data_IF_888882645079
#
_entry.id   IF_888882645079
#
_cell.length_a   1.000
_cell.length_b   1.000
_cell.length_c   1.000
_cell.angle_alpha   90.00
_cell.angle_beta   90.00
_cell.angle_gamma   90.00
#
_symmetry.space_group_name_H-M   'P 1'
#
loop_
_entity.id
_entity.type
_entity.pdbx_description
1 polymer ?
#
# COMPACT_ATOMS: atom_id res chain seq x y z
N UNK A 1 -5.75 -9.97 20.21
CA UNK A 1 -4.49 -9.47 19.43
C UNK A 1 -3.67 -9.01 20.28
N UNK A 2 -2.52 -9.19 19.77
CA UNK A 2 -1.54 -8.28 20.67
C UNK A 2 -1.10 -6.69 20.17
N UNK A 3 -1.36 -5.79 21.09
CA UNK A 3 -1.45 -4.13 20.83
C UNK A 3 0.20 -4.26 20.70
N UNK A 4 0.92 -4.64 20.70
CA UNK A 4 2.56 -4.77 20.44
C UNK A 4 2.56 -4.46 18.74
N UNK A 5 2.75 -5.50 17.67
CA UNK A 5 2.51 -5.80 17.26
C UNK A 5 1.90 -4.12 16.12
N UNK A 6 1.13 -3.96 16.36
CA UNK A 6 0.12 -2.63 15.78
C UNK A 6 1.23 -1.53 15.69
N UNK A 7 2.26 -1.37 16.75
CA UNK A 7 2.65 -0.26 17.32
C UNK A 7 3.52 -0.22 16.46
N UNK A 8 4.77 -0.80 15.53
CA UNK A 8 5.35 -1.12 15.17
C UNK A 8 5.24 -1.07 13.79
N UNK A 9 4.24 -1.32 13.27
CA UNK A 9 3.89 -1.15 11.58
C UNK A 9 2.92 -0.12 11.22
N UNK A 10 3.76 0.75 11.35
CA UNK A 10 2.99 2.45 11.04
C UNK A 10 3.10 2.15 9.36
N UNK A 11 1.89 1.42 8.84
CA UNK A 11 1.42 1.18 7.50
C UNK A 11 0.61 2.35 7.87
N UNK A 12 0.83 3.21 7.08
CA UNK A 12 -0.26 4.43 6.66
C UNK A 12 -0.83 4.32 5.82
N UNK A 13 -1.98 3.92 6.02
CA UNK A 13 -3.12 3.66 4.75
C UNK A 13 -4.26 4.90 4.79
N UNK A 14 -3.25 5.61 3.27
CA UNK A 14 -4.31 6.81 3.04
C UNK A 14 -5.44 6.04 2.32
N UNK A 15 -6.70 6.01 3.09
CA UNK A 15 -7.91 6.13 2.24
C UNK A 15 -8.56 7.42 1.25
N UNK A 16 -8.41 7.03 0.09
CA UNK A 16 -8.69 8.70 -0.63
C UNK A 16 -9.41 7.67 -1.83
N UNK A 17 -11.27 8.51 -1.57
CA UNK A 17 -12.05 8.19 -2.18
C UNK A 17 -11.93 9.38 -3.61
N UNK A 18 -10.90 9.99 -3.73
CA UNK A 18 -10.59 11.10 -4.71
C UNK A 18 -8.81 10.84 -5.95
N UNK A 19 -8.37 10.03 -5.13
CA UNK A 19 -7.46 9.72 -6.01
C UNK A 19 -7.70 9.46 -7.52
N UNK A 20 -7.81 10.25 -8.72
CA UNK A 20 -8.11 10.07 -9.65
C UNK A 20 -7.28 9.87 -10.65
N UNK A 21 -6.66 8.46 -11.29
CA UNK A 21 -5.31 8.70 -12.11
C UNK A 21 -5.14 9.63 -13.48
N UNK A 22 -4.13 10.08 -13.30
CA UNK A 22 -3.89 11.62 -14.49
C UNK A 22 -4.40 11.23 -16.02
N UNK A 23 -5.36 11.59 -15.95
CA UNK A 23 -6.24 11.43 -17.76
C UNK A 23 -4.91 11.54 -19.14
N UNK A 24 -3.24 11.65 -18.26
CA UNK A 24 -2.05 12.02 -19.49
C UNK A 24 -1.78 10.14 -19.13
N UNK A 25 -2.24 9.55 -18.28
CA UNK A 25 -1.53 8.20 -17.80
C UNK A 25 -2.31 6.57 -19.23
N UNK A 26 -1.68 7.05 -20.10
CA UNK A 26 -2.70 6.34 -21.39
C UNK A 26 -3.30 4.54 -21.11
N UNK A 27 -3.05 4.07 -19.84
CA UNK A 27 -2.83 2.67 -19.96
C UNK A 27 -3.84 2.75 -18.66
N UNK A 28 -4.69 3.56 -17.94
CA UNK A 28 -5.64 4.01 -16.85
C UNK A 28 -6.80 4.74 -16.95
N UNK A 29 -6.75 5.03 -18.13
CA UNK A 29 -7.88 6.18 -18.09
C UNK A 29 -9.60 5.84 -18.01
N UNK A 30 -10.01 4.80 -17.40
CA UNK A 30 -11.19 4.21 -17.00
C UNK A 30 -11.37 4.03 -15.55
N UNK A 31 -10.49 4.19 -15.09
CA UNK A 31 -10.21 3.08 -13.53
C UNK A 31 -10.36 4.76 -12.54
N UNK A 32 -11.15 4.34 -10.92
CA UNK A 32 -10.94 5.17 -10.72
C UNK A 32 -10.54 4.35 -8.85
N UNK A 33 -9.24 3.62 -9.03
CA UNK A 33 -8.65 2.55 -8.02
C UNK A 33 -8.29 3.54 -6.45
N UNK A 34 -8.71 1.86 -5.78
CA UNK A 34 -8.46 2.66 -4.59
C UNK A 34 -6.73 2.97 -4.24
N UNK A 35 -6.37 3.96 -3.93
CA UNK A 35 -4.76 3.90 -3.47
C UNK A 35 -4.37 3.59 -1.95
N UNK A 36 -3.34 2.44 -2.18
CA UNK A 36 -3.34 2.14 -0.93
C UNK A 36 -1.35 2.85 -0.93
N UNK A 37 -1.37 3.78 0.28
CA UNK A 37 0.09 4.42 0.81
C UNK A 37 0.82 3.45 1.79
N UNK A 38 1.65 3.01 1.58
CA UNK A 38 2.71 1.94 2.36
C UNK A 38 4.47 2.91 2.56
N UNK A 39 4.81 3.17 3.62
CA UNK A 39 5.98 3.10 3.75
C UNK A 39 6.84 2.19 4.35
N UNK A 40 7.56 1.08 3.64
CA UNK A 40 8.53 0.27 3.70
C UNK A 40 9.67 0.41 4.54
N UNK A 41 10.17 1.57 4.88
CA UNK A 41 11.23 1.62 5.98
C UNK A 41 10.93 1.52 7.28
N UNK A 42 9.42 1.38 7.57
CA UNK A 42 8.80 1.30 8.99
C UNK A 42 9.02 -0.51 9.28
N UNK A 43 9.05 -1.28 8.15
CA UNK A 43 9.06 -2.68 8.46
C UNK A 43 10.69 -3.02 8.93
N UNK A 44 10.69 -3.70 9.99
CA UNK A 44 12.18 -4.23 10.62
C UNK A 44 12.15 -5.89 10.69
N UNK A 45 12.35 -6.70 9.60
CA UNK A 45 12.12 -8.41 9.30
C UNK A 45 12.70 -8.74 10.70
N UNK A 46 13.55 -8.31 11.31
CA UNK A 46 14.33 -8.37 12.96
C UNK A 46 13.16 -8.34 14.03
N UNK A 47 12.05 -7.64 14.23
CA UNK A 47 11.03 -7.49 15.26
C UNK A 47 9.74 -7.80 15.02
N UNK A 48 9.85 -8.12 13.55
CA UNK A 48 8.30 -8.83 13.30
C UNK A 48 8.65 -9.75 12.38
N UNK A 49 7.50 -10.88 12.76
CA UNK A 49 7.16 -12.11 11.83
C UNK A 49 7.01 -11.80 10.77
N UNK A 50 7.36 -12.74 9.63
CA UNK A 50 7.12 -12.01 8.19
C UNK A 50 5.24 -12.33 8.33
N UNK A 51 5.07 -13.66 8.43
CA UNK A 51 3.70 -13.66 8.10
C UNK A 51 2.56 -12.90 8.82
N UNK A 52 2.85 -12.58 10.04
CA UNK A 52 1.97 -11.30 11.01
C UNK A 52 1.59 -10.24 10.36
N UNK A 53 3.41 -10.10 9.61
CA UNK A 53 2.62 -8.55 8.83
C UNK A 53 2.14 -8.46 7.54
N UNK A 54 2.35 -9.80 6.93
CA UNK A 54 1.57 -10.03 5.92
C UNK A 54 0.08 -10.30 6.26
N UNK A 55 -0.23 -10.98 6.79
CA UNK A 55 -1.67 -10.80 7.12
C UNK A 55 -2.36 -9.89 7.79
N UNK A 56 -1.61 -8.75 8.68
CA UNK A 56 -1.97 -7.10 8.42
C UNK A 56 -2.25 -6.55 7.44
N UNK A 57 -1.50 -6.44 6.31
CA UNK A 57 -1.52 -6.26 5.30
C UNK A 57 -3.01 -6.81 4.36
N UNK A 58 -2.78 -8.25 4.48
CA UNK A 58 -3.97 -8.49 3.78
C UNK A 58 -5.07 -8.34 4.35
N UNK A 59 -5.60 -8.52 5.64
CA UNK A 59 -6.01 -7.78 6.45
C UNK A 59 -6.78 -6.47 6.28
N UNK A 60 -5.90 -5.41 6.23
CA UNK A 60 -6.25 -4.26 6.22
C UNK A 60 -6.67 -4.02 4.58
N UNK A 61 -5.98 -4.60 3.72
CA UNK A 61 -6.36 -4.27 2.29
C UNK A 61 -7.97 -4.92 2.01
N UNK A 62 -8.10 -6.17 2.59
CA UNK A 62 -9.37 -6.42 2.71
C UNK A 62 -10.28 -5.48 3.42
N UNK A 63 -10.16 -5.33 4.32
CA UNK A 63 -11.00 -4.47 5.17
C UNK A 63 -11.56 -2.93 4.80
N UNK A 64 -10.29 -2.26 3.75
CA UNK A 64 -10.74 -1.45 2.95
C UNK A 64 -11.39 -1.86 2.01
N UNK A 65 -11.70 -2.58 1.37
CA UNK A 65 -12.32 -2.96 -0.10
C UNK A 65 -13.61 -3.23 0.33
N UNK A 66 -14.16 -3.77 1.69
CA UNK A 66 -15.48 -4.22 2.08
C UNK A 66 -16.04 -3.52 1.96
N UNK A 67 -16.26 -1.77 1.87
CA UNK A 67 -16.99 -0.93 1.57
C UNK A 67 -17.63 -0.20 0.37
N UNK A 68 -16.28 -0.61 -0.62
CA UNK A 68 -15.89 0.12 -1.89
C UNK A 68 -16.68 -0.78 -2.69
N UNK A 69 -17.86 0.50 -3.27
CA UNK A 69 -18.23 -0.61 -4.49
C UNK A 69 -17.30 -0.29 -6.02
N UNK A 70 -15.85 0.49 -5.87
CA UNK A 70 -15.10 0.71 -7.10
C UNK A 70 -14.08 -0.17 -6.83
N UNK A 71 -14.02 -1.25 -5.66
CA UNK A 71 -13.25 -2.20 -5.56
C UNK A 71 -13.23 -3.55 -7.06
N UNK A 72 -13.83 -3.22 -7.73
CA UNK A 72 -13.83 -4.29 -8.98
C UNK A 72 -12.69 -2.93 -10.22
N UNK A 73 -12.69 -1.85 -9.77
CA UNK A 73 -11.95 -1.15 -10.44
C UNK A 73 -10.26 -1.24 -10.26
N UNK A 74 -10.34 -2.11 -9.73
CA UNK A 74 -8.65 -2.47 -9.18
C UNK A 74 -7.89 -1.77 -7.89
N UNK A 75 -6.50 -2.06 -7.66
CA UNK A 75 -6.26 -0.80 -6.66
C UNK A 75 -4.46 -0.63 -7.16
N UNK A 76 -4.28 0.79 -6.95
CA UNK A 76 -2.91 1.26 -6.69
C UNK A 76 -1.92 1.19 -5.66
N UNK A 77 -1.12 0.74 -5.51
CA UNK A 77 -0.13 1.18 -4.50
C UNK A 77 0.89 2.22 -4.23
N UNK A 78 0.84 2.79 -3.73
CA UNK A 78 2.42 3.85 -3.54
C UNK A 78 3.74 3.61 -2.40
N UNK A 79 4.09 2.94 -2.90
CA UNK A 79 5.21 2.56 -2.02
C UNK A 79 6.71 3.21 -1.56
N UNK A 80 6.49 4.25 -0.38
CA UNK A 80 7.50 5.58 -0.07
C UNK A 80 8.40 4.94 0.50
N UNK A 81 9.49 4.83 -0.29
CA UNK A 81 11.23 4.16 0.06
C UNK A 81 12.19 5.02 0.63
N UNK A 82 11.44 6.18 1.07
CA UNK A 82 12.43 7.54 1.38
C UNK A 82 12.78 6.55 3.39
N UNK A 83 14.18 6.86 3.20
CA UNK A 83 14.61 5.98 4.64
C UNK A 83 14.71 5.00 4.70
N UNK A 84 14.11 4.14 3.44
CA UNK A 84 14.83 2.62 3.60
C UNK A 84 15.89 1.98 3.60
N UNK A 85 16.52 1.14 4.12
CA UNK A 85 17.68 1.20 4.31
C UNK A 85 18.07 -0.62 4.24
N UNK A 86 18.82 -1.24 4.05
CA UNK A 86 19.05 -2.96 4.03
C UNK A 86 18.47 -3.61 5.61
N UNK A 87 18.53 -2.61 6.47
CA UNK A 87 18.12 -3.41 7.83
C UNK A 87 16.72 -3.55 7.48
N UNK A 88 15.88 -2.95 6.41
CA UNK A 88 14.54 -3.07 6.42
C UNK A 88 13.88 -4.04 5.31
N UNK A 89 14.82 -4.53 4.29
CA UNK A 89 15.33 -5.76 3.11
C UNK A 89 14.58 -6.88 4.22
N UNK A 90 13.97 -8.05 3.46
CA UNK A 90 14.11 -9.02 3.29
C UNK A 90 13.29 -9.80 2.19
N UNK A 91 13.72 -10.75 1.74
CA UNK A 91 13.59 -11.36 0.59
C UNK A 91 12.54 -12.59 0.97
N UNK A 92 12.06 -13.32 2.04
CA UNK A 92 11.17 -13.93 2.57
C UNK A 92 9.66 -13.01 2.72
N UNK A 93 9.98 -11.48 2.93
CA UNK A 93 8.61 -10.61 3.42
C UNK A 93 8.46 -10.40 1.32
N UNK A 94 9.47 -10.05 0.87
CA UNK A 94 8.99 -9.75 -0.56
C UNK A 94 8.59 -10.62 -1.34
N UNK A 95 8.93 -11.91 -1.26
CA UNK A 95 8.44 -12.89 -1.40
C UNK A 95 6.78 -13.13 -1.72
N UNK A 96 6.51 -13.19 0.00
CA UNK A 96 5.73 -13.27 0.78
C UNK A 96 4.59 -12.06 0.20
N UNK A 97 5.03 -11.34 0.21
CA UNK A 97 3.88 -9.98 -0.18
C UNK A 97 4.13 -9.94 -1.85
N UNK A 98 4.10 -10.60 -2.15
CA UNK A 98 4.28 -10.66 -4.12
C UNK A 98 3.55 -11.45 -4.42
N UNK A 99 3.68 -12.91 -3.52
CA UNK A 99 2.27 -13.77 -3.50
C UNK A 99 1.21 -13.62 -3.12
N UNK A 100 0.59 -12.49 -1.82
CA UNK A 100 -0.28 -11.91 -1.78
C UNK A 100 -1.30 -11.12 -2.74
N UNK A 101 0.04 -10.26 -3.56
CA UNK A 101 -0.76 -9.23 -4.21
C UNK A 101 -1.17 -9.65 -5.24
N UNK A 102 -0.39 -11.00 -5.95
CA UNK A 102 -0.45 -11.80 -7.59
C UNK A 102 -2.06 -13.30 -7.13
N UNK A 103 -1.59 -13.31 -5.91
CA UNK A 103 -2.29 -14.84 -5.75
C UNK A 103 -3.72 -14.92 -4.87
N UNK A 104 -4.67 -13.93 -5.69
CA UNK A 104 -6.02 -13.67 -4.88
C UNK A 104 -6.56 -13.78 -3.44
N UNK A 105 -5.18 -13.24 -2.38
CA UNK A 105 -5.26 -13.04 -1.58
C UNK A 105 -5.77 -11.74 -0.98
N UNK A 106 -5.64 -10.64 -1.45
CA UNK A 106 -6.53 -9.42 -1.98
C UNK A 106 -7.77 -9.62 -2.75
N UNK A 107 -8.75 -9.30 -2.44
CA UNK A 107 -10.16 -9.54 -2.95
C UNK A 107 -10.32 -8.66 -4.37
N UNK A 108 -9.28 -8.18 -4.72
CA UNK A 108 -8.84 -7.42 -6.20
C UNK A 108 -7.73 -7.32 -7.05
N UNK A 109 -7.91 -6.79 -8.25
CA UNK A 109 -6.80 -6.62 -9.01
C UNK A 109 -5.73 -5.64 -8.28
N UNK A 110 -4.15 -5.86 -8.61
CA UNK A 110 -3.33 -4.33 -8.34
C UNK A 110 -3.13 -3.93 -9.84
N UNK A 111 -3.64 -2.86 -10.15
CA UNK A 111 -3.28 -2.03 -11.54
C UNK A 111 -2.05 -1.33 -11.67
N UNK A 112 -1.81 -0.68 -10.40
CA UNK A 112 -0.39 -0.02 -10.10
C UNK A 112 0.28 0.18 -9.10
N UNK A 113 1.47 -0.28 -9.47
CA UNK A 113 3.07 0.00 -8.23
C UNK A 113 3.44 0.90 -8.26
N UNK A 114 3.68 1.37 -7.22
CA UNK A 114 4.61 2.65 -7.38
C UNK A 114 5.86 2.55 -6.43
N UNK A 115 6.93 2.87 -6.73
CA UNK A 115 7.92 2.37 -5.98
C UNK A 115 8.55 3.63 -5.93
N UNK A 116 8.30 4.54 -4.91
CA UNK A 116 8.66 6.13 -4.97
C UNK A 116 9.81 6.33 -4.24
N UNK A 117 10.75 7.09 -4.26
CA UNK A 117 12.15 7.86 -3.44
C UNK A 117 13.01 6.59 -2.86
N UNK A 118 13.28 5.47 -3.95
CA UNK A 118 14.28 4.65 -3.55
C UNK A 118 15.66 4.94 -3.58
N UNK A 119 16.25 4.17 -2.72
CA UNK A 119 17.43 4.64 -2.29
C UNK A 119 18.66 4.21 -3.82
N UNK A 120 19.62 4.82 -3.64
CA UNK A 120 20.31 4.83 -5.12
C UNK A 120 20.83 3.13 -5.32
N UNK A 121 20.99 2.56 -4.30
CA UNK A 121 21.65 1.11 -4.28
C UNK A 121 20.59 0.05 -4.52
N UNK A 122 19.08 0.75 -4.57
CA UNK A 122 17.52 -0.36 -5.07
C UNK A 122 18.25 -0.78 -6.12
N UNK A 123 18.35 -0.23 -7.29
CA UNK A 123 18.52 -1.04 -8.53
C UNK A 123 19.26 -2.22 -8.93
N UNK A 124 20.21 -2.62 -8.16
CA UNK A 124 20.78 -4.13 -8.00
C UNK A 124 20.17 -5.13 -6.71
N UNK A 125 19.08 -4.75 -5.90
CA UNK A 125 18.32 -5.38 -5.71
C UNK A 125 16.74 -5.80 -6.09
N UNK A 126 16.94 -4.43 -7.15
CA UNK A 126 15.22 -4.27 -7.88
C UNK A 126 15.61 -5.82 -9.12
N UNK A 127 16.66 -5.94 -9.51
CA UNK A 127 17.14 -7.01 -10.39
C UNK A 127 16.47 -8.65 -10.13
N UNK A 128 17.20 -8.63 -8.52
CA UNK A 128 16.34 -9.49 -7.89
C UNK A 128 14.78 -9.96 -7.91
N UNK A 129 14.88 -8.77 -7.37
CA UNK A 129 13.23 -9.02 -6.69
C UNK A 129 12.42 -9.41 -8.10
N UNK A 130 12.51 -8.30 -9.16
CA UNK A 130 12.12 -8.48 -10.69
C UNK A 130 11.52 -9.66 -10.88
N UNK A 131 12.68 -10.80 -10.84
CA UNK A 131 12.65 -12.49 -11.31
C UNK A 131 11.51 -13.44 -10.57
N UNK A 132 10.93 -12.03 -9.32
CA UNK A 132 9.80 -13.02 -8.54
C UNK A 132 8.84 -13.00 -9.31
N UNK A 133 8.49 -11.86 -10.11
CA UNK A 133 6.91 -11.00 -10.48
C UNK A 133 6.68 -11.69 -11.64
N UNK A 134 5.68 -12.31 -11.80
CA UNK A 134 4.72 -12.88 -12.85
C UNK A 134 5.23 -11.43 -14.30
N UNK A 135 5.41 -11.36 -15.69
CA UNK A 135 5.50 -10.71 -16.80
C UNK A 135 4.15 -9.49 -16.66
N UNK A 136 3.52 -10.04 -16.25
CA UNK A 136 1.94 -8.87 -16.22
C UNK A 136 2.02 -8.23 -15.84
N UNK A 137 2.40 -8.27 -13.80
CA UNK A 137 2.24 -7.72 -12.92
C UNK A 137 3.74 -7.38 -12.54
N UNK A 138 5.01 -7.64 -13.49
CA UNK A 138 6.03 -6.60 -13.66
C UNK A 138 5.94 -5.53 -14.46
N UNK A 139 4.93 -5.36 -15.62
CA UNK A 139 4.84 -4.04 -16.16
C UNK A 139 3.87 -3.33 -15.82
N UNK A 140 2.94 -3.39 -14.47
CA UNK A 140 2.55 -2.64 -13.54
C UNK A 140 3.03 -2.26 -12.51
N UNK A 141 4.58 -2.02 -12.27
CA UNK A 141 5.24 -1.96 -11.79
C UNK A 141 6.01 -0.57 -11.95
N UNK A 142 6.43 0.55 -11.48
CA UNK A 142 6.65 1.86 -11.74
C UNK A 142 7.74 2.21 -10.36
N UNK A 143 9.44 2.76 -11.36
CA UNK A 143 10.22 3.20 -9.78
C UNK A 143 10.22 4.77 -10.16
N UNK A 144 10.23 5.80 -9.62
CA UNK A 144 10.15 7.20 -9.53
C UNK A 144 10.04 7.25 -8.80
N UNK A 145 10.67 9.29 -8.73
CA UNK A 145 10.71 10.02 -7.44
C UNK A 145 9.52 10.21 -7.62
N UNK A 146 9.33 11.59 -6.49
CA UNK A 146 8.21 11.96 -6.02
C UNK A 146 7.83 13.04 -6.67
N UNK A 147 8.35 13.83 -7.42
CA UNK A 147 8.31 14.91 -8.24
C UNK A 147 7.15 14.61 -9.42
N UNK A 148 7.44 12.77 -9.73
CA UNK A 148 6.89 11.96 -10.81
C UNK A 148 5.82 11.98 -10.63
N UNK A 149 4.87 11.77 -8.76
CA UNK A 149 3.65 11.56 -9.09
C UNK A 149 2.77 12.48 -9.52
N UNK A 150 2.54 13.59 -9.68
CA UNK A 150 1.72 13.94 -10.54
C UNK A 150 1.75 13.42 -12.18
N UNK A 151 2.57 12.89 -12.72
CA UNK A 151 2.37 11.91 -14.35
C UNK A 151 1.05 10.98 -13.76
N UNK A 152 0.75 10.45 -12.66
CA UNK A 152 0.30 9.34 -12.49
C UNK A 152 -1.09 9.60 -11.13
N UNK A 153 -1.58 10.77 -10.76
CA UNK A 153 -2.42 11.53 -10.44
C UNK A 153 -3.12 12.50 -10.81
N UNK A 154 -4.69 12.98 -10.76
CA UNK A 154 -5.10 14.04 -11.06
C UNK A 154 -4.50 14.95 -9.72
N UNK A 155 -4.54 16.31 -10.51
CA UNK A 155 -4.26 17.55 -9.97
C UNK A 155 -4.84 17.47 -8.51
N UNK A 156 -4.15 18.08 -7.19
CA UNK A 156 -4.81 18.33 -5.55
C UNK A 156 -4.99 16.96 -5.39
N UNK A 157 -4.19 15.91 -5.99
CA UNK A 157 -3.75 14.40 -4.96
C UNK A 157 -2.66 14.81 -3.89
N UNK A 158 -2.33 15.68 -3.99
CA UNK A 158 -1.35 16.56 -2.11
C UNK A 158 -2.30 16.10 -0.96
N UNK A 159 -3.39 16.49 -1.11
CA UNK A 159 -4.41 16.67 0.06
C UNK A 159 -5.19 15.38 0.25
N UNK A 160 -4.12 14.44 -0.45
CA UNK A 160 -4.66 12.90 0.23
C UNK A 160 -3.31 12.22 0.12
N UNK A 161 -2.30 12.91 -0.18
CA UNK A 161 -1.15 12.03 0.36
C UNK A 161 -0.47 12.27 1.72
N UNK A 162 -0.11 11.50 2.60
CA UNK A 162 0.14 11.20 3.85
C UNK A 162 1.41 12.33 4.11
N UNK A 163 1.45 12.62 5.16
CA UNK A 163 2.40 13.95 5.66
C UNK A 163 4.15 13.61 5.95
N UNK A 164 3.57 12.03 5.80
CA UNK A 164 5.42 11.44 5.89
C UNK A 164 5.94 11.18 4.31
N UNK A 165 5.30 11.99 3.33
CA UNK A 165 5.87 11.74 2.32
C UNK A 165 6.18 13.78 1.77
N UNK A 166 7.10 14.42 1.62
CA UNK A 166 7.12 15.37 0.80
C UNK A 166 6.13 15.65 0.26
N UNK A 167 5.91 16.91 0.82
CA UNK A 167 4.31 17.95 -0.02
C UNK A 167 3.05 17.15 0.53
N UNK A 168 3.37 16.18 0.83
CA UNK A 168 1.99 15.03 1.57
C UNK A 168 1.10 16.63 2.53
N UNK A 169 -0.27 16.71 3.06
CA UNK A 169 -1.02 17.30 3.74
C UNK A 169 -1.88 16.10 4.43
N UNK A 170 -2.32 15.31 4.34
CA UNK A 170 -2.91 14.46 4.81
C UNK A 170 -2.12 13.67 6.22
N UNK A 171 -2.47 13.42 7.48
CA UNK A 171 -1.76 13.47 8.52
C UNK A 171 -2.47 11.97 8.69
N UNK A 172 -0.73 11.23 8.72
CA UNK A 172 -0.77 9.86 8.76
C UNK A 172 -1.28 8.95 10.43
N UNK A 173 -1.01 9.69 11.08
CA UNK A 173 -1.57 9.44 12.63
C UNK A 173 -2.92 9.52 12.48
N UNK A 174 -3.85 10.99 12.55
CA UNK A 174 -4.99 11.03 11.94
C UNK A 174 -5.87 9.84 11.50
N UNK A 175 -5.21 9.53 10.13
CA UNK A 175 -5.25 8.36 9.13
C UNK A 175 -5.88 7.20 9.67
N UNK A 176 -4.42 6.72 10.00
CA UNK A 176 -4.39 5.17 11.10
C UNK A 176 -5.46 5.34 12.14
N UNK A 177 -5.32 6.14 13.24
CA UNK A 177 -6.75 6.88 14.41
C UNK A 177 -7.82 6.21 13.85
N UNK A 178 -8.72 7.07 12.82
CA UNK A 178 -9.45 6.79 12.14
C UNK A 178 -10.12 5.21 11.68
N UNK A 179 -8.95 4.95 10.92
CA UNK A 179 -9.14 3.42 11.07
C UNK A 179 -9.21 2.33 11.80
N UNK A 180 -8.53 2.44 12.59
CA UNK A 180 -8.63 1.30 13.72
C UNK A 180 -9.90 1.93 14.52
N UNK A 181 -10.33 3.02 14.41
CA UNK A 181 -12.09 3.13 15.32
C UNK A 181 -13.09 2.62 14.62
N UNK A 182 -12.87 3.13 12.51
CA UNK A 182 -13.82 2.02 12.09
C UNK A 182 -14.20 1.09 12.16
N UNK A 183 -12.80 0.57 12.24
CA UNK A 183 -12.59 -1.33 12.59
C UNK A 183 -13.12 -1.70 14.10
N UNK A 184 -13.04 -0.98 14.92
CA UNK A 184 -13.76 -1.71 16.24
C UNK A 184 -14.94 -1.37 15.94
N UNK A 185 -15.70 -0.18 15.58
CA UNK A 185 -17.11 -0.45 15.51
C UNK A 185 -17.47 -1.36 14.89
N UNK A 186 -17.21 -1.79 13.40
CA UNK A 186 -17.83 -2.42 12.21
C UNK A 186 -17.53 -4.40 13.38
N UNK A 187 -16.45 -4.50 14.03
CA UNK A 187 -16.01 -5.75 14.62
C UNK A 187 -17.03 -5.83 15.94
N UNK A 188 -17.23 -4.91 16.46
CA UNK A 188 -18.39 -4.80 17.35
C UNK A 188 -19.66 -5.22 17.13
N UNK A 189 -20.08 -4.42 16.16
CA UNK A 189 -21.85 -5.02 15.49
C UNK A 189 -21.46 -6.46 14.76
N UNK A 190 -20.89 -6.87 14.32
CA UNK A 190 -20.90 -8.08 13.83
C UNK A 190 -20.63 -9.31 15.04
N UNK A 191 -20.17 -9.08 15.93
CA UNK A 191 -20.28 -9.79 17.51
C UNK A 191 -21.83 -9.72 18.08
N UNK A 192 -22.18 -8.41 17.95
CA UNK A 192 -23.51 -8.78 18.42
C UNK A 192 -24.96 -8.87 16.83
N UNK A 193 -24.46 -9.62 16.46
CA UNK A 193 -25.73 -9.79 15.24
C UNK A 193 -25.03 -11.67 15.36
N UNK A 194 -25.90 -12.66 16.17
CA UNK A 194 -25.62 -13.90 15.87
C UNK A 194 -26.13 -13.94 14.76
N UNK A 195 -25.59 -15.24 14.08
CA UNK A 195 -25.99 -15.75 12.69
C UNK A 195 -27.45 -16.54 13.08
#
# INVERSE_FOLDING_TARGET
MDTTVSRNCNFGFARTKYFRLSDTCPQYLSFSPIVFYMRPSRYFPKKSSVNAVIDIVAYVMGSMLEKEKSANDGIALVANMEGWTMTNFSIPYWHKFMMTLEGHRVPTKVELLLIVNPPSWFGSIWSIMKQMLSEDFGKKVHIIKRDRLKEYFAPGFEEYLPDDIQGGNASTAAMVQRFVADRKEIESLKILRPR
#
